data_IF_417044672756
#
_entry.id   IF_417044672756
#
_cell.length_a   1.000
_cell.length_b   1.000
_cell.length_c   1.000
_cell.angle_alpha   90.00
_cell.angle_beta   90.00
_cell.angle_gamma   90.00
#
_symmetry.space_group_name_H-M   'P 1'
#
loop_
_entity.id
_entity.type
_entity.pdbx_description
1 polymer ?
#
# COMPACT_ATOMS: atom_id res chain seq x y z
N UNK A 1 23.25 -0.01 0.23
CA UNK A 1 23.24 1.04 1.41
C UNK A 1 21.06 0.50 1.50
N UNK A 2 20.68 0.04 2.72
CA UNK A 2 19.24 -0.30 3.03
C UNK A 2 18.11 0.54 2.93
N UNK A 3 16.73 0.43 1.98
CA UNK A 3 15.79 1.40 2.68
C UNK A 3 15.63 1.56 3.81
N UNK A 4 14.37 2.60 4.15
CA UNK A 4 13.94 2.79 5.55
C UNK A 4 12.06 3.12 5.38
N UNK A 5 11.93 2.13 5.79
CA UNK A 5 10.20 2.27 5.45
C UNK A 5 9.27 2.63 6.94
N UNK A 6 8.64 3.53 6.59
CA UNK A 6 8.17 4.24 7.81
C UNK A 6 6.76 3.75 7.49
N UNK A 7 6.15 3.23 8.48
CA UNK A 7 5.16 2.34 8.92
C UNK A 7 4.16 2.34 10.00
N UNK A 8 2.99 2.94 10.28
CA UNK A 8 2.08 2.36 11.15
C UNK A 8 1.83 0.48 11.68
N UNK A 9 1.00 0.30 12.91
CA UNK A 9 0.69 -0.94 12.64
C UNK A 9 0.09 -2.18 11.57
N UNK A 10 1.06 -3.04 11.10
CA UNK A 10 1.02 -4.02 10.15
C UNK A 10 -0.69 -4.66 9.81
N UNK A 11 -1.35 -4.93 11.23
CA UNK A 11 -2.25 -5.12 11.49
C UNK A 11 -3.82 -4.63 11.38
N UNK A 12 -3.38 -3.10 11.53
CA UNK A 12 -4.53 -1.98 11.54
C UNK A 12 -4.61 -1.06 10.20
N UNK A 13 -3.31 -0.91 9.60
CA UNK A 13 -2.55 0.07 8.52
C UNK A 13 -2.74 -0.80 7.28
N UNK A 14 -3.79 -1.32 6.49
CA UNK A 14 -3.52 -1.22 5.15
C UNK A 14 -2.65 -0.85 4.12
N UNK A 15 -2.34 0.61 4.31
CA UNK A 15 -1.23 1.50 3.68
C UNK A 15 -0.08 1.10 3.97
N UNK A 16 0.13 1.03 5.19
CA UNK A 16 1.38 0.76 5.51
C UNK A 16 2.02 -0.99 5.68
N UNK A 17 0.81 -1.89 5.66
CA UNK A 17 1.19 -3.43 4.83
C UNK A 17 1.51 -3.09 3.47
N UNK A 18 0.70 -2.01 2.47
CA UNK A 18 1.13 -2.64 0.93
C UNK A 18 2.70 -2.02 1.32
N UNK A 19 2.86 -0.97 1.84
CA UNK A 19 4.60 0.08 1.54
C UNK A 19 5.73 -1.41 2.11
N UNK A 20 5.22 -1.84 3.37
CA UNK A 20 6.16 -2.76 3.56
C UNK A 20 6.46 -4.22 2.41
N UNK A 21 5.24 -4.44 2.34
CA UNK A 21 4.92 -5.97 1.21
C UNK A 21 5.60 -5.78 0.41
N UNK A 22 6.20 -4.33 -0.81
CA UNK A 22 6.76 -4.02 -1.49
C UNK A 22 8.27 -4.57 -1.26
N UNK A 23 8.74 -4.27 -0.01
CA UNK A 23 10.15 -4.55 0.27
C UNK A 23 10.24 -6.16 0.50
N UNK A 24 9.64 -7.05 1.19
CA UNK A 24 9.16 -7.83 1.83
C UNK A 24 9.56 -8.96 0.29
N UNK A 25 8.37 -8.95 -0.22
CA UNK A 25 8.00 -10.13 -1.65
C UNK A 25 9.10 -9.71 -2.14
N UNK A 26 10.39 -8.39 -2.78
CA UNK A 26 11.15 -8.32 -3.31
C UNK A 26 12.70 -8.50 -3.06
N UNK A 27 12.31 -8.95 -1.53
CA UNK A 27 13.72 -9.01 -0.92
C UNK A 27 14.34 -7.53 -1.13
N UNK A 28 13.96 -6.80 -1.33
CA UNK A 28 14.73 -5.65 -1.23
C UNK A 28 15.50 -4.95 0.08
N UNK A 29 16.77 -5.16 0.75
CA UNK A 29 17.18 -4.89 1.92
C UNK A 29 16.92 -3.39 2.45
N UNK A 30 15.83 -3.26 3.67
CA UNK A 30 15.41 -2.57 4.21
C UNK A 30 15.51 -2.92 5.84
N UNK A 31 15.17 -1.11 6.16
CA UNK A 31 14.67 -1.39 7.94
C UNK A 31 13.56 -0.72 8.17
N UNK A 32 12.35 -1.20 9.24
CA UNK A 32 11.16 -0.66 9.36
C UNK A 32 11.75 0.17 10.42
N UNK A 33 10.63 1.49 10.41
CA UNK A 33 10.24 2.21 11.39
C UNK A 33 8.74 2.28 12.12
N UNK A 34 8.52 1.65 13.37
CA UNK A 34 7.24 2.06 13.23
C UNK A 34 6.77 3.65 13.85
N UNK A 35 5.67 4.09 13.80
CA UNK A 35 5.30 5.20 13.86
C UNK A 35 3.91 5.10 14.88
N UNK A 36 4.28 5.83 15.45
CA UNK A 36 2.70 5.24 16.37
C UNK A 36 1.09 6.38 15.81
N UNK A 37 0.30 5.77 15.32
CA UNK A 37 -0.71 5.98 14.27
C UNK A 37 -1.61 6.44 15.64
N UNK A 38 -1.86 6.13 16.75
CA UNK A 38 -3.02 6.03 17.65
C UNK A 38 -2.61 6.55 18.67
N UNK A 39 -0.99 7.31 19.20
CA UNK A 39 -0.12 7.70 20.28
C UNK A 39 -0.09 9.24 20.10
N UNK A 40 -1.06 9.87 19.31
CA UNK A 40 -0.72 10.98 18.80
C UNK A 40 0.42 11.93 18.49
N UNK A 41 1.24 10.73 18.79
CA UNK A 41 2.88 11.31 18.34
C UNK A 41 2.93 11.08 17.34
N UNK A 42 2.64 10.99 15.79
CA UNK A 42 2.75 10.78 14.50
C UNK A 42 3.08 12.06 13.87
N UNK A 43 2.57 13.02 14.43
CA UNK A 43 3.16 14.13 13.31
C UNK A 43 4.63 14.24 13.85
N UNK A 44 5.56 14.86 15.00
CA UNK A 44 6.56 14.72 15.59
C UNK A 44 7.78 13.72 15.32
N UNK A 45 7.53 12.10 14.97
CA UNK A 45 7.68 10.93 14.49
C UNK A 45 8.10 11.35 13.07
N UNK A 46 7.49 11.75 12.52
CA UNK A 46 7.25 12.15 11.28
C UNK A 46 7.71 13.35 10.91
N UNK A 47 8.35 14.40 12.09
CA UNK A 47 8.83 15.45 11.15
C UNK A 47 9.82 15.83 10.35
N UNK A 48 10.78 15.01 10.71
CA UNK A 48 12.30 14.50 10.02
C UNK A 48 12.03 14.15 8.54
N UNK A 49 10.86 13.52 8.30
CA UNK A 49 10.46 13.24 6.57
C UNK A 49 9.86 14.23 5.96
N UNK A 50 9.49 15.42 6.68
CA UNK A 50 9.35 16.48 5.71
C UNK A 50 9.27 16.51 3.70
N UNK A 51 8.24 16.66 2.80
CA UNK A 51 7.20 17.02 3.41
C UNK A 51 5.97 16.00 3.76
N UNK A 52 6.64 14.48 3.90
CA UNK A 52 5.77 13.35 3.89
C UNK A 52 4.96 13.33 5.40
N UNK A 53 3.97 13.33 5.67
CA UNK A 53 2.67 13.30 6.88
C UNK A 53 2.38 12.09 7.32
N UNK A 54 1.81 10.91 6.38
CA UNK A 54 1.18 10.16 6.42
C UNK A 54 2.24 8.99 6.02
N UNK A 55 1.45 7.58 6.56
CA UNK A 55 2.78 6.33 6.61
C UNK A 55 1.89 5.81 5.22
N UNK A 56 2.53 4.60 4.56
CA UNK A 56 3.51 4.32 4.19
C UNK A 56 4.20 5.40 3.83
N UNK A 57 5.45 6.02 4.59
CA UNK A 57 6.68 7.11 3.82
C UNK A 57 7.81 6.20 3.36
N UNK A 58 8.71 6.28 2.56
CA UNK A 58 9.98 5.20 2.70
C UNK A 58 10.87 6.02 2.09
N UNK A 59 12.21 6.25 2.79
CA UNK A 59 13.19 7.09 2.48
C UNK A 59 14.47 6.10 1.98
N UNK A 60 15.07 6.59 0.47
CA UNK A 60 15.99 5.85 -0.36
C UNK A 60 17.15 5.61 0.24
N UNK A 61 17.72 4.91 -0.46
CA UNK A 61 19.57 4.89 0.16
C UNK A 61 19.84 5.88 0.07
N UNK A 62 19.81 7.27 -0.91
CA UNK A 62 19.94 8.31 -1.43
C UNK A 62 19.77 9.49 -0.52
N UNK A 63 18.88 9.03 0.24
CA UNK A 63 18.12 9.89 1.13
C UNK A 63 16.69 10.56 0.76
N UNK A 64 16.06 10.37 -0.67
CA UNK A 64 14.89 10.84 -1.40
C UNK A 64 13.85 10.25 -0.33
N UNK A 65 13.03 11.15 0.74
CA UNK A 65 11.50 10.88 0.51
C UNK A 65 10.55 10.81 0.01
N UNK A 66 9.70 9.96 -0.28
CA UNK A 66 8.75 9.51 -0.92
C UNK A 66 7.74 9.08 0.15
N UNK A 67 6.29 9.38 -0.34
CA UNK A 67 5.21 9.29 0.36
C UNK A 67 4.69 8.71 -0.89
N UNK A 68 2.97 7.88 -0.25
CA UNK A 68 1.82 7.52 -1.03
C UNK A 68 2.51 5.94 -1.90
N UNK A 69 1.60 5.05 -1.92
CA UNK A 69 2.10 3.86 -2.11
C UNK A 69 2.54 3.14 -3.35
N UNK A 70 1.54 4.24 -4.26
CA UNK A 70 1.67 3.57 -5.63
C UNK A 70 2.80 4.89 -5.91
N UNK A 71 3.97 6.12 -5.60
CA UNK A 71 5.01 6.67 -5.71
C UNK A 71 5.93 5.64 -5.32
N UNK A 72 5.88 4.98 -3.90
CA UNK A 72 6.71 3.85 -3.19
C UNK A 72 6.94 2.92 -3.95
N UNK A 73 5.81 2.21 -5.07
CA UNK A 73 6.35 1.17 -6.05
C UNK A 73 6.66 1.49 -7.13
N UNK A 74 6.69 2.98 -8.06
CA UNK A 74 7.34 3.27 -9.23
C UNK A 74 9.12 3.20 -8.65
N UNK A 75 8.77 3.92 -7.38
CA UNK A 75 10.19 4.78 -7.50
C UNK A 75 11.22 3.39 -7.09
N UNK A 76 10.37 2.18 -6.42
CA UNK A 76 11.20 0.59 -6.23
C UNK A 76 11.04 -0.07 -7.66
N UNK A 77 10.49 0.19 -8.16
CA UNK A 77 10.54 -0.72 -9.84
C UNK A 77 11.87 0.18 -10.84
N UNK A 78 11.63 1.51 -10.51
CA UNK A 78 12.64 2.48 -11.19
C UNK A 78 14.36 1.91 -10.56
N UNK A 79 14.66 2.18 -9.42
CA UNK A 79 15.68 1.84 -8.43
C UNK A 79 16.34 -0.11 -8.52
N UNK A 80 15.45 -0.36 -8.74
CA UNK A 80 15.55 -1.76 -8.95
C UNK A 80 14.80 -2.90 -9.80
N UNK A 81 15.08 -2.21 -11.38
CA UNK A 81 14.68 -3.03 -12.78
C UNK A 81 14.59 -4.40 -12.59
N UNK A 82 15.70 -5.59 -12.15
CA UNK A 82 15.40 -6.52 -12.38
C UNK A 82 14.42 -7.41 -11.31
N UNK A 83 14.41 -6.86 -9.59
CA UNK A 83 13.74 -7.21 -8.66
C UNK A 83 12.11 -7.68 -9.79
N UNK A 84 11.08 -7.04 -10.44
CA UNK A 84 10.23 -7.45 -11.23
C UNK A 84 8.77 -6.56 -10.65
N UNK A 85 9.14 -5.25 -9.72
CA UNK A 85 7.99 -5.13 -8.88
C UNK A 85 6.25 -4.90 -10.07
N UNK A 86 6.92 -4.79 -11.38
CA UNK A 86 5.74 -4.72 -12.37
C UNK A 86 5.96 -5.61 -13.27
N UNK A 87 5.33 -6.14 -13.72
CA UNK A 87 4.76 -6.82 -15.49
C UNK A 87 5.98 -6.46 -16.31
N UNK A 88 6.94 -7.25 -16.84
CA UNK A 88 7.57 -7.00 -18.07
C UNK A 88 6.75 -6.88 -19.15
N UNK A 89 5.84 -7.66 -19.53
CA UNK A 89 4.83 -7.11 -21.00
C UNK A 89 3.83 -5.58 -20.89
N UNK A 90 4.24 -4.99 -21.19
CA UNK A 90 3.74 -3.72 -20.94
C UNK A 90 2.03 -3.62 -20.73
N UNK A 91 1.14 -4.84 -21.38
CA UNK A 91 -0.41 -4.54 -21.65
C UNK A 91 -0.40 -4.63 -19.91
N UNK A 92 0.29 -6.35 -19.64
CA UNK A 92 0.12 -6.25 -17.89
C UNK A 92 0.23 -5.36 -17.22
N UNK A 93 1.44 -4.64 -17.24
CA UNK A 93 2.03 -3.38 -16.78
C UNK A 93 1.25 -2.27 -16.48
N UNK A 94 0.27 -1.77 -17.74
CA UNK A 94 -0.89 -0.92 -17.69
C UNK A 94 -1.99 -1.61 -16.83
N UNK A 95 -2.38 -2.39 -17.49
CA UNK A 95 -3.39 -3.32 -16.84
C UNK A 95 -3.41 -3.37 -14.61
N UNK A 96 -1.77 -3.72 -14.40
CA UNK A 96 -1.67 -3.57 -13.31
C UNK A 96 -1.24 -2.32 -12.31
N UNK A 97 -0.52 -1.37 -13.07
CA UNK A 97 -0.82 -0.23 -12.50
C UNK A 97 -2.55 0.79 -12.13
N UNK A 98 -2.98 0.16 -13.51
CA UNK A 98 -4.60 0.68 -13.34
C UNK A 98 -4.88 -0.15 -11.90
N UNK A 99 -4.75 -1.50 -11.54
CA UNK A 99 -5.45 -1.91 -10.32
C UNK A 99 -5.01 -0.84 -9.21
N UNK A 100 -3.43 -0.82 -9.39
CA UNK A 100 -3.13 -0.08 -8.34
C UNK A 100 -3.61 1.00 -7.64
N UNK A 101 -3.80 1.83 -8.81
CA UNK A 101 -4.25 3.26 -8.87
C UNK A 101 -5.74 3.29 -8.61
N UNK A 102 -6.62 2.51 -8.79
CA UNK A 102 -7.89 2.18 -8.48
C UNK A 102 -8.22 2.16 -7.34
N UNK A 103 -7.24 1.28 -6.50
CA UNK A 103 -7.25 0.59 -5.29
C UNK A 103 -6.62 1.76 -4.48
N UNK A 104 -5.85 2.97 -5.02
CA UNK A 104 -5.77 4.13 -4.01
C UNK A 104 -6.60 5.21 -4.23
N UNK A 105 -7.41 5.37 -4.86
CA UNK A 105 -8.79 6.39 -5.33
C UNK A 105 -9.89 5.99 -4.73
N UNK A 106 -10.33 4.70 -5.15
CA UNK A 106 -11.38 3.96 -4.74
C UNK A 106 -11.82 3.50 -3.05
N UNK A 107 -13.28 2.91 -3.80
CA UNK A 107 -13.52 1.74 -2.36
C UNK A 107 -13.62 2.72 -0.94
N UNK A 108 -13.97 3.75 -0.69
CA UNK A 108 -14.06 4.78 0.20
C UNK A 108 -15.42 4.71 1.27
N UNK A 109 -16.56 3.53 0.74
CA UNK A 109 -17.43 2.85 2.28
C UNK A 109 -16.61 1.70 2.54
N UNK A 110 -15.84 0.54 1.58
CA UNK A 110 -15.36 -0.34 2.60
C UNK A 110 -14.26 0.08 3.08
N UNK A 111 -13.32 1.44 3.48
CA UNK A 111 -12.28 1.71 4.20
C UNK A 111 -13.10 2.17 5.44
N UNK A 112 -14.16 3.10 4.95
CA UNK A 112 -14.62 3.73 5.76
C UNK A 112 -15.08 2.53 7.35
N UNK A 113 -16.03 2.01 6.40
CA UNK A 113 -17.00 0.79 7.44
C UNK A 113 -16.29 -0.26 7.58
N UNK A 114 -15.29 -0.82 6.95
CA UNK A 114 -14.67 -2.13 7.00
C UNK A 114 -12.42 -2.00 7.51
N UNK A 115 -12.66 -1.26 7.77
CA UNK A 115 -11.14 -0.75 7.80
C UNK A 115 -10.39 -1.84 8.22
N UNK A 116 -8.99 -2.09 8.26
CA UNK A 116 -8.21 -3.68 8.13
C UNK A 116 -8.12 -4.04 9.64
N UNK A 117 -8.57 -5.08 9.50
CA UNK A 117 -8.05 -5.67 11.27
C UNK A 117 -7.77 -6.92 11.19
N UNK A 118 -6.59 -7.02 11.55
CA UNK A 118 -6.31 -8.74 10.69
C UNK A 118 -6.11 -9.25 12.40
N UNK A 119 -6.19 -8.21 13.58
CA UNK A 119 -6.33 -9.09 15.05
C UNK A 119 -7.43 -9.95 15.46
N UNK A 120 -8.57 -9.42 14.94
CA UNK A 120 -10.34 -9.77 15.28
C UNK A 120 -10.87 -10.00 14.28
N UNK A 121 -11.94 -11.05 14.81
CA UNK A 121 -13.13 -11.59 13.84
C UNK A 121 -14.19 -10.40 14.59
N UNK A 122 -14.94 -10.09 13.83
CA UNK A 122 -16.40 -9.40 14.01
C UNK A 122 -17.63 -10.45 13.51
N UNK A 123 -18.19 -10.70 14.50
CA UNK A 123 -20.20 -11.87 14.55
C UNK A 123 -21.19 -10.97 13.72
N UNK A 124 -21.82 -11.11 13.25
CA UNK A 124 -23.16 -10.39 12.92
C UNK A 124 -22.82 -8.91 12.44
N UNK A 125 -21.31 -9.13 11.95
CA UNK A 125 -21.43 -8.05 10.75
C UNK A 125 -22.31 -7.62 9.54
N UNK A 126 -23.02 -6.86 9.18
CA UNK A 126 -23.91 -6.38 7.85
C UNK A 126 -23.26 -5.79 7.30
N UNK A 127 -23.45 -5.63 5.94
CA UNK A 127 -22.60 -4.47 5.09
C UNK A 127 -23.46 -3.83 4.48
N UNK A 128 -23.25 -2.32 4.31
CA UNK A 128 -24.28 -1.25 3.56
C UNK A 128 -24.28 -1.77 1.91
N UNK A 129 -25.32 -1.07 1.38
CA UNK A 129 -25.25 -1.06 -0.24
C UNK A 129 -24.23 -0.41 -0.64
N UNK A 130 -23.57 0.42 -0.05
CA UNK A 130 -22.37 1.01 -0.35
C UNK A 130 -21.43 0.24 -0.10
N UNK A 131 -20.95 -0.69 0.33
CA UNK A 131 -20.01 -1.51 0.96
C UNK A 131 -19.69 -2.68 -0.42
N UNK A 132 -21.04 -2.98 -0.27
CA UNK A 132 -21.39 -4.19 -1.23
C UNK A 132 -21.27 -3.55 -2.32
N UNK A 133 -21.14 -2.46 -3.19
CA UNK A 133 -20.65 -2.44 -4.40
C UNK A 133 -19.46 -1.90 -4.54
N UNK A 134 -18.84 -1.85 -3.71
CA UNK A 134 -17.43 -1.38 -3.30
C UNK A 134 -16.80 -3.13 -3.43
N UNK A 135 -17.48 -4.02 -3.23
CA UNK A 135 -17.16 -5.52 -3.01
C UNK A 135 -17.14 -5.93 -4.34
N UNK A 136 -18.29 -6.02 -5.00
CA UNK A 136 -18.82 -6.22 -6.62
C UNK A 136 -17.71 -5.16 -7.32
N UNK A 137 -17.28 -4.21 -7.06
CA UNK A 137 -16.61 -3.59 -8.37
C UNK A 137 -14.66 -4.42 -7.70
N UNK A 138 -14.63 -4.16 -6.56
CA UNK A 138 -13.04 -5.36 -6.75
C UNK A 138 -13.56 -6.46 -7.06
N UNK A 139 -14.25 -7.24 -7.19
CA UNK A 139 -14.62 -8.91 -7.83
C UNK A 139 -14.72 -8.25 -9.58
N UNK A 140 -14.73 -7.42 -9.83
CA UNK A 140 -14.90 -7.19 -11.32
C UNK A 140 -13.45 -7.30 -11.74
N UNK A 141 -12.84 -6.49 -11.22
CA UNK A 141 -11.57 -5.92 -11.08
C UNK A 141 -10.43 -7.18 -11.35
N UNK A 142 -10.90 -7.63 -10.36
CA UNK A 142 -9.88 -9.14 -10.20
C UNK A 142 -9.93 -10.30 -11.30
N UNK A 143 -11.17 -10.40 -11.97
CA UNK A 143 -11.91 -11.08 -12.76
C UNK A 143 -11.21 -10.68 -14.24
N UNK A 144 -11.14 -9.14 -13.74
CA UNK A 144 -10.47 -8.68 -15.48
C UNK A 144 -8.67 -9.08 -15.24
N UNK A 145 -8.66 -9.48 -14.35
CA UNK A 145 -7.01 -8.91 -14.26
C UNK A 145 -6.63 -10.42 -14.17
N UNK A 146 -7.22 -11.59 -13.76
CA UNK A 146 -6.89 -12.83 -14.53
C UNK A 146 -6.43 -13.60 -15.55
N UNK A 147 -7.58 -12.68 -16.58
CA UNK A 147 -6.94 -12.83 -17.69
C UNK A 147 -6.02 -12.20 -18.42
N UNK A 148 -5.12 -11.17 -17.62
CA UNK A 148 -4.16 -10.08 -18.41
C UNK A 148 -2.91 -10.43 -17.34
N UNK A 149 -2.97 -10.46 -15.89
CA UNK A 149 -1.84 -10.40 -15.13
C UNK A 149 -1.38 -11.99 -14.91
N UNK A 150 -2.37 -12.90 -14.43
CA UNK A 150 -1.99 -14.13 -14.56
C UNK A 150 -1.77 -15.22 -15.61
#
# INVERSE_FOLDING_TARGET
MAYEIYIGDRMFSSWSLRGWLMLEKFSLPHKVQLVGLYSGTMAQEMAHLAPARLVPALRTPEGTVVGESLAIAETLAEQNPDAGLWPADPAQRAAARWLAAERVAGFSALRSECPMQLAHIYEGFETSGAVQADLDRIETLFAGACGVVC
#
